data_IF_240185198653
#
_entry.id   IF_240185198653
#
_cell.length_a   1.000
_cell.length_b   1.000
_cell.length_c   1.000
_cell.angle_alpha   90.00
_cell.angle_beta   90.00
_cell.angle_gamma   90.00
#
_symmetry.space_group_name_H-M   'P 1'
#
loop_
_entity.id
_entity.type
_entity.pdbx_description
1 polymer ?
#
# COMPACT_ATOMS: atom_id res chain seq x y z
N UNK A 1 -42.93 5.43 28.84
CA UNK A 1 -41.73 5.87 28.15
C UNK A 1 -42.52 7.28 27.37
N UNK A 2 -42.20 8.15 27.58
CA UNK A 2 -42.97 9.47 26.91
C UNK A 2 -43.08 9.11 25.16
N UNK A 3 -44.36 9.43 24.25
CA UNK A 3 -44.18 9.39 23.27
C UNK A 3 -42.98 10.02 22.19
N UNK A 4 -42.63 11.57 22.73
CA UNK A 4 -41.42 12.44 22.05
C UNK A 4 -40.30 11.39 22.24
N UNK A 5 -40.03 10.24 23.12
CA UNK A 5 -38.66 9.80 23.62
C UNK A 5 -38.71 8.25 22.37
N UNK A 6 -40.16 7.63 22.07
CA UNK A 6 -40.34 6.82 20.80
C UNK A 6 -39.95 7.47 19.57
N UNK A 7 -40.72 8.67 19.50
CA UNK A 7 -40.16 9.37 18.13
C UNK A 7 -38.83 9.69 17.87
N UNK A 8 -38.19 9.91 18.82
CA UNK A 8 -36.50 10.31 18.99
C UNK A 8 -35.68 9.00 18.23
N UNK A 9 -35.85 7.86 19.43
CA UNK A 9 -35.63 6.24 18.92
C UNK A 9 -35.46 6.12 17.55
N UNK A 10 -36.86 6.30 17.25
CA UNK A 10 -37.38 6.05 15.72
C UNK A 10 -36.31 6.97 14.55
N UNK A 11 -36.22 7.93 14.47
CA UNK A 11 -35.46 9.11 13.98
C UNK A 11 -33.96 8.48 13.96
N UNK A 12 -33.55 8.23 15.35
CA UNK A 12 -31.94 8.13 15.62
C UNK A 12 -31.85 6.90 14.86
N UNK A 13 -32.40 5.94 14.87
CA UNK A 13 -32.33 4.19 14.53
C UNK A 13 -32.43 4.23 12.79
N UNK A 14 -33.43 5.10 12.41
CA UNK A 14 -33.20 5.83 10.91
C UNK A 14 -32.06 6.27 10.57
N UNK A 15 -31.36 7.44 10.86
CA UNK A 15 -30.56 8.10 10.50
C UNK A 15 -28.98 6.95 11.06
N UNK A 16 -29.10 6.15 11.55
CA UNK A 16 -27.85 5.08 11.53
C UNK A 16 -28.26 4.00 10.28
N UNK A 17 -29.36 3.73 10.60
CA UNK A 17 -29.60 2.56 9.18
C UNK A 17 -29.58 3.69 7.61
N UNK A 18 -29.93 4.43 7.22
CA UNK A 18 -29.44 5.28 6.40
C UNK A 18 -27.66 5.73 6.41
N UNK A 19 -26.87 5.97 7.06
CA UNK A 19 -25.68 5.83 7.09
C UNK A 19 -24.97 4.65 7.03
N UNK A 20 -25.64 3.46 7.55
CA UNK A 20 -24.65 2.00 6.75
C UNK A 20 -25.21 1.75 5.84
N UNK A 21 -26.30 2.13 5.37
CA UNK A 21 -26.68 1.65 3.55
C UNK A 21 -26.02 3.08 2.47
N UNK A 22 -25.94 4.12 2.84
CA UNK A 22 -24.74 5.01 2.26
C UNK A 22 -23.63 4.24 2.61
N UNK A 23 -22.86 4.13 3.48
CA UNK A 23 -21.74 3.50 3.43
C UNK A 23 -21.60 1.98 2.61
N UNK A 24 -22.72 1.42 2.85
CA UNK A 24 -22.69 -0.31 2.19
C UNK A 24 -23.14 0.06 0.09
N UNK A 25 -23.35 0.91 0.15
CA UNK A 25 -23.01 1.46 -1.10
C UNK A 25 -21.94 2.36 -1.74
N UNK A 26 -21.37 3.31 -0.91
CA UNK A 26 -20.12 3.38 -1.37
C UNK A 26 -19.20 2.73 -1.75
N UNK A 27 -18.81 1.94 -0.22
CA UNK A 27 -17.76 0.77 -0.82
C UNK A 27 -17.89 0.11 -1.90
N UNK A 28 -19.73 -0.84 -1.88
CA UNK A 28 -19.73 -1.86 -3.30
C UNK A 28 -19.27 -1.10 -4.26
N UNK A 29 -19.52 0.15 -4.88
CA UNK A 29 -19.07 0.89 -5.70
C UNK A 29 -17.74 1.14 -6.25
N UNK A 30 -16.87 1.53 -5.10
CA UNK A 30 -15.67 1.31 -4.83
C UNK A 30 -15.03 0.06 -5.33
N UNK A 31 -15.68 -0.83 -4.72
CA UNK A 31 -15.25 -2.59 -4.81
C UNK A 31 -15.44 -3.04 -6.57
N UNK A 32 -16.87 -2.69 -7.12
CA UNK A 32 -16.63 -2.68 -8.41
C UNK A 32 -16.04 -1.98 -9.55
N UNK A 33 -15.59 -0.67 -9.42
CA UNK A 33 -15.52 -0.15 -9.93
C UNK A 33 -13.95 -0.31 -9.45
N UNK A 34 -13.22 -0.93 -8.63
CA UNK A 34 -12.19 -1.18 -8.73
C UNK A 34 -11.47 -2.56 -9.77
N UNK A 35 -12.63 -3.72 -9.49
CA UNK A 35 -12.48 -4.83 -10.04
C UNK A 35 -12.74 -4.60 -11.66
N UNK A 36 -13.53 -3.76 -12.18
CA UNK A 36 -13.35 -3.30 -13.09
C UNK A 36 -11.95 -2.56 -13.80
N UNK A 37 -11.15 -1.87 -13.37
CA UNK A 37 -10.29 -0.97 -13.72
C UNK A 37 -8.84 -2.28 -13.77
N UNK A 38 -9.42 -3.10 -12.60
CA UNK A 38 -8.09 -4.67 -12.33
C UNK A 38 -8.22 -5.22 -13.73
N UNK A 39 -9.60 -5.45 -13.95
CA UNK A 39 -9.99 -6.28 -15.41
C UNK A 39 -9.57 -5.77 -16.48
N UNK A 40 -9.43 -4.87 -16.54
CA UNK A 40 -9.42 -3.73 -17.95
C UNK A 40 -7.53 -3.35 -18.01
N UNK A 41 -6.80 -3.46 -16.90
CA UNK A 41 -5.79 -3.65 -17.26
C UNK A 41 -4.95 -4.86 -17.18
N UNK A 42 -5.30 -5.23 -16.97
CA UNK A 42 -4.80 -7.56 -16.89
C UNK A 42 -3.62 -7.30 -15.62
N UNK A 43 -2.33 -8.02 -16.64
CA UNK A 43 -1.24 -8.13 -15.56
C UNK A 43 -0.11 -6.77 -16.18
N UNK A 44 0.05 -6.44 -15.01
CA UNK A 44 1.23 -5.35 -14.34
C UNK A 44 2.47 -5.89 -14.79
N UNK A 45 3.34 -5.18 -14.92
CA UNK A 45 4.72 -5.53 -15.43
C UNK A 45 4.98 -5.74 -13.73
N UNK A 46 6.54 -6.43 -14.02
CA UNK A 46 7.23 -6.26 -13.07
C UNK A 46 8.47 -5.37 -12.39
N UNK A 47 8.20 -4.88 -11.59
CA UNK A 47 8.89 -3.66 -11.34
C UNK A 47 9.87 -4.03 -10.13
N UNK A 48 10.62 -3.07 -9.58
CA UNK A 48 11.63 -2.65 -8.50
C UNK A 48 11.35 -1.22 -8.00
N UNK A 49 10.26 -1.49 -6.69
CA UNK A 49 9.58 0.01 -6.54
C UNK A 49 10.71 0.23 -5.38
N UNK A 50 11.75 -0.32 -4.91
CA UNK A 50 12.54 -0.08 -3.68
C UNK A 50 13.67 -0.44 -3.89
N UNK A 51 14.77 0.41 -3.39
CA UNK A 51 16.69 -0.23 -3.20
C UNK A 51 16.18 0.05 -1.61
N UNK A 52 17.58 -0.70 -1.09
CA UNK A 52 18.34 -0.45 0.34
C UNK A 52 19.65 -1.31 0.84
N UNK A 53 20.21 -0.24 1.53
CA UNK A 53 21.46 -0.44 1.81
C UNK A 53 21.08 -0.10 3.81
N UNK A 54 21.35 -1.68 4.19
CA UNK A 54 21.83 -1.51 5.61
C UNK A 54 23.03 -1.18 5.83
N UNK A 55 23.51 -0.36 6.29
CA UNK A 55 24.67 0.34 6.49
C UNK A 55 25.44 -0.14 8.30
N UNK A 56 24.00 -0.32 9.14
CA UNK A 56 24.65 -0.66 10.62
C UNK A 56 23.06 -1.33 11.46
N UNK A 57 23.46 -2.68 12.14
CA UNK A 57 22.71 -2.96 12.59
C UNK A 57 23.73 -3.96 14.13
N UNK A 58 22.91 -2.99 14.95
CA UNK A 58 23.47 -3.46 16.02
C UNK A 58 22.12 -3.97 16.85
N UNK A 59 21.66 -4.89 18.01
CA UNK A 59 20.54 -5.26 19.25
C UNK A 59 19.90 -4.18 19.34
N UNK A 60 20.12 -2.79 19.29
CA UNK A 60 19.26 -1.85 19.85
C UNK A 60 19.26 -0.77 18.85
N UNK A 61 20.09 -0.70 17.49
CA UNK A 61 20.09 0.51 16.40
C UNK A 61 20.16 -0.28 14.77
N UNK A 62 19.22 -0.03 13.99
CA UNK A 62 19.35 -0.15 12.63
C UNK A 62 19.47 0.77 11.76
N UNK A 63 20.88 1.19 10.95
CA UNK A 63 20.68 2.22 9.91
C UNK A 63 20.91 1.67 8.77
N UNK A 64 19.82 2.35 8.25
CA UNK A 64 19.19 1.87 6.54
C UNK A 64 19.26 3.60 5.64
N UNK A 65 19.59 3.07 4.68
CA UNK A 65 19.52 4.07 3.43
C UNK A 65 17.99 3.05 2.51
N UNK A 66 16.66 4.00 2.32
CA UNK A 66 15.76 3.17 1.47
C UNK A 66 15.52 4.16 0.17
N UNK A 67 15.74 4.00 -0.84
CA UNK A 67 14.74 4.72 -1.75
C UNK A 67 13.69 4.10 -2.52
N UNK A 68 12.67 4.63 -3.01
CA UNK A 68 11.91 4.18 -4.08
C UNK A 68 12.08 4.82 -5.02
N UNK A 69 11.45 3.70 -6.54
CA UNK A 69 11.30 4.40 -7.62
C UNK A 69 10.60 3.63 -8.58
N UNK A 70 10.30 4.71 -9.68
CA UNK A 70 9.01 4.25 -10.30
C UNK A 70 9.62 3.37 -11.36
N UNK A 71 8.77 3.00 -12.71
CA UNK A 71 8.85 1.65 -13.57
C UNK A 71 9.95 1.86 -14.98
N UNK A 72 10.53 3.40 -14.45
CA UNK A 72 11.76 3.66 -15.39
C UNK A 72 12.80 3.38 -14.49
N UNK A 73 13.04 3.14 -13.51
CA UNK A 73 13.90 3.03 -12.58
C UNK A 73 14.60 4.68 -12.35
N UNK A 74 13.71 5.87 -12.69
CA UNK A 74 13.98 7.32 -11.53
C UNK A 74 13.82 7.27 -10.32
N UNK A 75 14.56 7.69 -9.33
CA UNK A 75 14.20 7.61 -8.22
C UNK A 75 13.02 8.88 -7.76
N UNK A 76 11.57 8.14 -7.33
CA UNK A 76 11.05 9.49 -6.51
C UNK A 76 11.38 10.17 -5.36
N UNK A 77 11.84 9.23 -3.98
CA UNK A 77 12.06 9.72 -2.73
C UNK A 77 13.46 8.85 -2.05
N UNK A 78 13.70 9.04 -1.67
CA UNK A 78 14.79 8.86 -0.55
C UNK A 78 15.23 8.79 1.14
N UNK A 79 15.34 7.63 2.16
CA UNK A 79 15.23 8.26 3.30
C UNK A 79 16.08 7.19 3.85
N UNK A 80 16.81 7.92 4.82
CA UNK A 80 18.34 7.76 5.01
C UNK A 80 17.99 7.81 7.01
N UNK A 81 17.97 7.04 7.52
CA UNK A 81 18.19 7.12 9.30
C UNK A 81 18.17 6.17 9.93
N UNK A 82 18.25 6.13 11.22
CA UNK A 82 18.71 4.97 11.93
C UNK A 82 17.34 4.91 12.82
N UNK A 83 16.97 3.69 13.33
CA UNK A 83 15.77 3.23 13.48
C UNK A 83 16.36 2.55 15.10
N UNK A 84 15.67 2.88 16.48
CA UNK A 84 15.84 1.73 17.66
C UNK A 84 15.11 0.73 17.25
N UNK A 85 15.85 -0.97 17.44
CA UNK A 85 15.31 -1.97 17.20
C UNK A 85 16.44 -2.76 16.73
N UNK A 86 16.33 -3.56 16.36
CA UNK A 86 17.10 -4.98 16.31
C UNK A 86 17.61 -5.55 14.80
N UNK A 87 15.74 -5.41 14.03
CA UNK A 87 15.63 -5.38 12.62
C UNK A 87 14.67 -4.25 11.78
N UNK A 88 15.04 -4.03 10.43
CA UNK A 88 14.18 -3.41 9.55
C UNK A 88 13.05 -3.96 8.82
N UNK A 89 12.13 -3.85 8.80
CA UNK A 89 10.84 -4.14 7.87
C UNK A 89 10.01 -2.98 7.11
N UNK A 90 9.71 -3.73 6.01
CA UNK A 90 8.99 -3.01 5.50
C UNK A 90 7.53 -3.56 4.59
N UNK A 91 6.30 -3.23 4.73
CA UNK A 91 4.58 -3.82 4.74
C UNK A 91 4.81 -3.13 3.41
N UNK A 92 4.25 -3.96 2.42
CA UNK A 92 3.79 -3.82 1.23
C UNK A 92 1.99 -4.30 1.37
N UNK A 93 1.49 -2.85 0.89
CA UNK A 93 -0.65 -3.10 0.84
C UNK A 93 -0.19 -4.16 -0.50
N UNK A 94 -0.98 -5.29 -0.52
CA UNK A 94 -1.04 -6.01 -2.13
C UNK A 94 -2.70 -5.88 -2.32
N UNK A 95 -2.81 -5.63 -3.61
CA UNK A 95 -4.35 -5.75 -4.09
C UNK A 95 -4.29 -6.52 -5.08
N UNK A 96 -5.32 -7.27 -5.02
CA UNK A 96 -5.04 -8.92 -6.41
C UNK A 96 -6.61 -8.97 -6.65
N UNK A 97 -6.99 -8.60 -8.32
CA UNK A 97 -8.08 -8.99 -8.68
C UNK A 97 -7.88 -9.52 -9.83
N UNK A 98 -8.46 -11.12 -9.65
CA UNK A 98 -7.47 -12.11 -10.93
C UNK A 98 -6.43 -11.66 -11.35
N UNK A 99 -6.05 -11.65 -12.38
CA UNK A 99 -4.89 -11.52 -12.88
C UNK A 99 -3.71 -10.56 -12.58
N UNK A 100 -4.67 -9.20 -12.16
CA UNK A 100 -4.42 -7.88 -11.70
C UNK A 100 -3.87 -7.95 -10.51
N UNK A 101 -2.09 -7.71 -9.92
CA UNK A 101 -1.80 -7.58 -8.95
C UNK A 101 -1.01 -6.38 -8.21
N UNK A 102 -1.52 -5.80 -7.87
CA UNK A 102 -0.87 -4.38 -7.72
C UNK A 102 -0.03 -3.99 -5.95
N UNK A 103 0.99 -3.79 -5.67
CA UNK A 103 1.88 -3.70 -4.10
C UNK A 103 2.73 -2.78 -4.49
N UNK A 104 2.62 -2.06 -3.12
CA UNK A 104 2.71 -0.54 -3.02
C UNK A 104 3.63 -0.72 -1.83
N UNK A 105 4.79 -0.06 -1.62
CA UNK A 105 5.51 0.01 -0.22
C UNK A 105 4.17 1.25 1.02
N UNK A 106 4.30 0.15 1.89
CA UNK A 106 3.20 0.75 3.24
C UNK A 106 3.83 1.92 4.05
N UNK A 107 4.58 0.87 4.92
CA UNK A 107 5.32 1.72 5.95
C UNK A 107 7.22 1.08 5.58
N UNK A 108 7.86 1.57 6.29
CA UNK A 108 9.11 1.31 6.91
C UNK A 108 9.28 1.31 8.08
N UNK A 109 9.88 0.27 8.89
CA UNK A 109 9.15 0.17 10.13
C UNK A 109 10.48 -0.80 11.22
N UNK A 110 10.54 -0.48 12.69
CA UNK A 110 11.41 -1.54 13.19
C UNK A 110 10.78 -2.64 14.20
N UNK A 111 11.20 -3.86 14.43
CA UNK A 111 10.34 -4.48 15.99
C UNK A 111 10.46 -3.71 17.14
N UNK A 112 10.98 -2.19 17.47
CA UNK A 112 10.25 -2.07 18.80
C UNK A 112 9.87 -0.78 18.27
N UNK A 113 9.35 -0.55 17.06
CA UNK A 113 8.39 0.46 17.03
C UNK A 113 7.78 0.12 14.94
N UNK A 114 6.34 -0.17 15.50
CA UNK A 114 5.42 -0.64 14.25
C UNK A 114 5.14 0.77 13.67
N UNK A 115 4.87 1.67 14.34
CA UNK A 115 4.54 2.96 13.38
C UNK A 115 5.30 3.43 12.48
N UNK A 116 6.22 2.96 12.30
CA UNK A 116 7.69 3.59 11.69
C UNK A 116 7.42 4.94 10.29
N UNK A 117 8.10 4.54 9.24
CA UNK A 117 7.80 5.76 8.49
C UNK A 117 6.88 5.21 7.25
N UNK A 118 5.56 6.47 6.83
CA UNK A 118 4.88 6.04 5.79
C UNK A 118 5.35 6.52 4.93
N UNK A 119 5.24 5.38 3.54
CA UNK A 119 5.86 5.20 2.75
C UNK A 119 4.62 6.25 2.11
N UNK A 120 3.06 5.85 1.65
CA UNK A 120 2.73 6.34 0.74
C UNK A 120 2.53 7.91 0.16
N UNK A 121 3.30 8.44 1.41
CA UNK A 121 3.20 10.13 0.92
C UNK A 121 4.56 10.43 -0.35
N UNK A 122 5.42 9.74 -0.29
CA UNK A 122 6.35 9.75 -1.26
C UNK A 122 5.82 9.55 -2.20
N UNK A 123 4.84 8.36 -3.09
CA UNK A 123 4.54 8.41 -4.33
C UNK A 123 3.41 8.49 -4.74
N UNK A 124 2.76 8.59 -3.69
CA UNK A 124 1.16 9.33 -4.22
C UNK A 124 0.92 10.85 -3.89
N UNK A 125 0.36 11.31 -5.20
CA UNK A 125 0.52 12.53 -5.15
C UNK A 125 -0.55 12.84 -6.26
N UNK A 126 -1.26 14.31 -6.00
CA UNK A 126 -2.40 14.99 -7.10
C UNK A 126 -3.41 13.56 -7.88
N UNK A 127 -3.57 12.74 -6.91
CA UNK A 127 -4.09 10.88 -7.63
C UNK A 127 -3.12 10.72 -8.87
N UNK A 128 -1.78 10.48 -8.68
CA UNK A 128 -0.51 10.03 -9.61
C UNK A 128 -0.07 8.76 -8.22
N UNK A 129 -0.36 8.11 -8.96
CA UNK A 129 0.60 6.79 -8.48
C UNK A 129 2.03 6.75 -8.71
N UNK A 130 3.44 7.49 -8.45
CA UNK A 130 4.19 7.71 -9.38
C UNK A 130 5.20 6.42 -9.57
N UNK A 131 5.11 5.24 -8.51
CA UNK A 131 5.74 3.61 -8.46
C UNK A 131 5.17 3.21 -9.92
N UNK A 132 3.74 2.91 -10.14
CA UNK A 132 3.23 2.60 -11.40
C UNK A 132 2.91 3.55 -12.93
N UNK A 133 3.16 4.57 -12.35
CA UNK A 133 3.09 6.01 -13.21
C UNK A 133 4.19 6.25 -14.06
N UNK A 134 3.88 6.11 -15.79
CA UNK A 134 5.28 6.45 -16.42
C UNK A 134 4.85 7.66 -17.19
N UNK A 135 5.67 8.51 -17.09
CA UNK A 135 5.72 10.26 -18.37
C UNK A 135 5.17 9.56 -19.45
N UNK A 136 3.70 10.27 -19.35
CA UNK A 136 3.26 10.03 -20.98
C UNK A 136 2.54 8.85 -21.03
N UNK A 137 1.90 8.08 -19.95
CA UNK A 137 1.06 7.28 -19.92
C UNK A 137 -0.53 7.71 -20.42
N UNK A 138 -1.67 7.24 -20.91
CA UNK A 138 -2.44 6.80 -21.11
C UNK A 138 -3.52 7.49 -19.60
N UNK A 139 -4.03 8.91 -19.82
CA UNK A 139 -4.56 9.14 -18.49
C UNK A 139 -5.88 8.32 -17.52
N UNK A 140 -6.49 7.34 -18.75
CA UNK A 140 -7.42 6.56 -18.12
C UNK A 140 -6.84 5.57 -16.88
N UNK A 141 -5.68 5.29 -18.09
CA UNK A 141 -4.80 3.87 -17.18
C UNK A 141 -4.15 4.54 -15.50
N UNK A 142 -3.92 5.95 -16.08
CA UNK A 142 -3.37 6.91 -14.60
C UNK A 142 -4.37 6.38 -13.78
N UNK A 143 -5.85 6.62 -13.73
CA UNK A 143 -7.42 6.73 -12.96
C UNK A 143 -7.30 5.73 -12.82
N UNK A 144 -7.17 4.67 -13.05
CA UNK A 144 -7.50 2.78 -12.80
C UNK A 144 -6.10 2.66 -12.08
N UNK A 145 -4.88 3.24 -12.00
CA UNK A 145 -3.77 2.69 -11.24
C UNK A 145 -4.06 3.06 -9.91
N UNK A 146 -4.51 4.79 -9.86
CA UNK A 146 -4.81 5.01 -8.58
C UNK A 146 -6.01 4.86 -8.01
N UNK A 147 -7.08 4.25 -8.84
CA UNK A 147 -8.29 3.58 -8.03
C UNK A 147 -7.82 2.43 -7.27
N UNK A 148 -6.98 1.77 -7.79
CA UNK A 148 -6.18 0.31 -7.05
C UNK A 148 -5.73 0.56 -6.03
N UNK A 149 -4.93 1.27 -5.96
CA UNK A 149 -3.59 2.08 -5.24
C UNK A 149 -4.19 2.95 -3.86
N UNK A 150 -5.78 3.65 -4.00
CA UNK A 150 -6.83 4.48 -2.85
C UNK A 150 -7.14 3.10 -2.41
N UNK A 151 -7.46 1.78 -3.05
CA UNK A 151 -8.51 0.95 -2.57
C UNK A 151 -7.25 -0.34 -1.86
N UNK A 152 -5.79 -0.40 -1.93
CA UNK A 152 -5.11 -0.38 -1.33
C UNK A 152 -4.99 -0.08 0.16
N UNK A 153 -5.03 1.06 0.13
CA UNK A 153 -4.98 2.30 1.50
C UNK A 153 -6.03 1.99 2.13
N UNK A 154 -7.45 2.15 1.43
CA UNK A 154 -8.60 2.13 2.59
C UNK A 154 -9.45 0.72 2.64
N UNK A 155 -9.38 -0.10 2.01
CA UNK A 155 -10.11 -1.25 1.96
C UNK A 155 -9.06 -2.10 2.65
N UNK A 156 -7.68 -1.81 3.26
CA UNK A 156 -6.74 -2.63 3.97
C UNK A 156 -7.29 -2.75 5.40
N UNK A 157 -8.13 -1.78 6.05
CA UNK A 157 -9.01 -1.50 6.95
C UNK A 157 -9.85 -2.53 7.52
N UNK A 158 -10.38 -3.11 6.43
CA UNK A 158 -12.25 -3.45 6.79
C UNK A 158 -11.66 -4.66 6.27
N UNK A 159 -12.58 -5.67 7.26
CA UNK A 159 -12.42 -7.00 7.39
C UNK A 159 -12.75 -8.00 5.95
N UNK A 160 -13.86 -7.20 5.42
CA UNK A 160 -15.15 -8.16 4.54
C UNK A 160 -13.84 -7.78 2.70
N UNK A 161 -12.45 -7.28 2.78
CA UNK A 161 -11.97 -7.22 1.61
C UNK A 161 -10.80 -7.94 1.94
N UNK A 162 -10.56 -8.65 2.75
CA UNK A 162 -9.09 -9.65 3.95
C UNK A 162 -9.18 -11.13 1.85
N UNK A 163 -10.32 -10.86 1.41
CA UNK A 163 -9.57 -12.04 0.00
C UNK A 163 -9.10 -11.03 -1.16
N UNK A 164 -8.99 -10.15 -0.91
CA UNK A 164 -8.46 -9.40 -2.29
C UNK A 164 -7.44 -8.54 -1.48
N UNK A 165 -7.24 -8.10 -0.43
CA UNK A 165 -5.93 -6.74 0.14
C UNK A 165 -5.24 -8.17 1.19
N UNK A 166 -4.28 -8.13 1.37
CA UNK A 166 -2.78 -8.66 2.11
C UNK A 166 -1.97 -7.59 2.23
N UNK A 167 -1.49 -7.65 3.62
CA UNK A 167 0.12 -6.61 4.02
C UNK A 167 0.68 -8.28 3.90
N UNK A 168 1.94 -7.74 2.94
CA UNK A 168 3.06 -8.64 2.91
C UNK A 168 4.05 -7.86 3.38
N UNK A 169 5.05 -8.69 4.68
CA UNK A 169 6.28 -7.98 5.36
C UNK A 169 7.41 -8.33 4.70
N UNK A 170 8.61 -7.21 4.46
CA UNK A 170 9.86 -7.82 4.07
C UNK A 170 10.63 -7.10 5.20
N UNK A 171 11.67 -8.39 5.80
CA UNK A 171 12.37 -8.44 6.56
C UNK A 171 13.90 -7.46 5.99
N UNK A 172 14.40 -6.16 5.85
CA UNK A 172 15.62 -5.70 5.28
C UNK A 172 16.99 -6.55 5.40
N UNK A 173 16.73 -6.99 6.79
CA UNK A 173 18.50 -7.62 8.00
C UNK A 173 18.10 -8.73 7.61
N UNK A 174 17.64 -8.97 6.70
CA UNK A 174 18.14 -10.56 5.95
C UNK A 174 18.93 -10.47 5.08
N UNK A 175 19.23 -9.78 4.49
CA UNK A 175 20.09 -9.43 3.98
C UNK A 175 21.31 -8.97 4.29
N UNK A 176 22.69 -9.12 4.47
CA UNK A 176 23.98 -8.81 5.20
C UNK A 176 24.49 -7.21 4.70
N UNK A 177 24.86 -6.39 5.49
CA UNK A 177 24.81 -5.21 6.11
C UNK A 177 25.98 -4.97 4.84
N UNK A 178 25.81 -3.47 3.85
CA UNK A 178 27.18 -2.98 3.43
C UNK A 178 27.08 -3.24 1.82
N UNK A 179 25.71 -3.99 1.45
CA UNK A 179 24.85 -4.59 -0.09
C UNK A 179 23.77 -3.79 0.04
N UNK A 180 23.96 -3.21 -1.55
CA UNK A 180 22.65 -2.51 -2.04
C UNK A 180 21.55 -3.51 -2.48
N UNK A 181 20.32 -3.54 -2.08
CA UNK A 181 19.75 -4.66 -2.61
C UNK A 181 18.51 -3.90 -2.88
N UNK A 182 18.00 -4.04 -4.20
CA UNK A 182 16.76 -4.10 -5.14
C UNK A 182 15.28 -4.88 -4.45
N UNK A 183 13.94 -4.52 -3.78
CA UNK A 183 12.75 -5.19 -3.72
C UNK A 183 12.19 -5.44 -4.62
N UNK A 184 12.27 -6.61 -5.49
CA UNK A 184 11.47 -7.31 -7.11
C UNK A 184 10.40 -7.59 -6.58
N UNK A 185 9.29 -6.70 -7.31
CA UNK A 185 7.96 -7.41 -7.54
C UNK A 185 7.61 -8.14 -8.89
N UNK A 186 7.59 -9.64 -9.21
CA UNK A 186 7.08 -10.08 -10.26
C UNK A 186 5.32 -9.45 -10.99
N UNK A 187 5.38 -10.17 -12.40
CA UNK A 187 4.27 -9.92 -12.52
C UNK A 187 2.75 -10.90 -11.89
N UNK A 188 3.24 -11.55 -10.78
CA UNK A 188 2.21 -12.65 -10.21
C UNK A 188 2.40 -12.04 -8.98
N UNK A 189 2.99 -11.68 -8.45
CA UNK A 189 3.03 -10.66 -7.36
C UNK A 189 4.39 -10.84 -6.18
N UNK A 190 4.69 -12.05 -6.55
CA UNK A 190 5.80 -12.46 -5.48
C UNK A 190 6.69 -11.56 -5.40
N UNK A 191 7.12 -11.26 -4.18
CA UNK A 191 8.43 -9.94 -4.19
C UNK A 191 9.62 -11.09 -3.43
N UNK A 192 10.63 -10.60 -3.96
CA UNK A 192 11.95 -11.14 -3.94
C UNK A 192 12.84 -9.68 -3.61
N UNK A 193 14.17 -10.15 -2.73
CA UNK A 193 14.91 -9.32 -2.90
C UNK A 193 16.10 -9.94 -3.17
N UNK A 194 16.48 -8.77 -4.42
CA UNK A 194 17.81 -9.28 -5.41
C UNK A 194 19.00 -8.25 -4.81
N UNK A 195 20.15 -8.75 -5.20
CA UNK A 195 21.18 -7.88 -5.28
C UNK A 195 20.93 -7.00 -6.22
N UNK A 196 21.50 -5.52 -6.41
CA UNK A 196 21.28 -4.50 -7.24
C UNK A 196 22.91 -4.05 -7.48
#
# INVERSE_FOLDING_TARGET
MNSYVKTALIFVAFLIISVMLGAGFAYSYQFFSCKAAAEDLGQLPAIKPARYLVYGSSPGTVSCHFSLYDRNAREIASIERSWNGGALYVDFATVRFGKTVLQLPLRLYSDYSEEGVQLKRYYMHHDICTIYSIFGEDPEEIKKIHRLCTFAFSASKLPFYKKYINIRTVRLTSVPMGRISAIYISTDGNITILPD
#
